data_IF_613528717436
#
_entry.id   IF_613528717436
#
_cell.length_a   1.000
_cell.length_b   1.000
_cell.length_c   1.000
_cell.angle_alpha   90.00
_cell.angle_beta   90.00
_cell.angle_gamma   90.00
#
_symmetry.space_group_name_H-M   'P 1'
#
loop_
_entity.id
_entity.type
_entity.pdbx_description
1 polymer ?
#
# COMPACT_ATOMS: atom_id res chain seq x y z
N UNK A 1 -10.44 19.53 8.46
CA UNK A 1 -9.18 19.11 8.28
C UNK A 1 -8.93 18.73 6.58
N UNK A 2 -8.12 18.91 6.05
CA UNK A 2 -7.99 18.64 4.67
C UNK A 2 -6.69 17.93 4.02
N UNK A 3 -7.20 16.99 3.51
CA UNK A 3 -5.84 15.75 2.67
C UNK A 3 -5.66 16.47 1.29
N UNK A 4 -4.57 16.22 0.80
CA UNK A 4 -3.88 16.63 -0.26
C UNK A 4 -4.79 16.08 -1.30
N UNK A 5 -4.82 14.61 -1.40
CA UNK A 5 -5.95 13.85 -2.22
C UNK A 5 -7.06 13.31 -1.76
N UNK A 6 -7.88 14.61 -1.73
CA UNK A 6 -9.38 14.28 -0.64
C UNK A 6 -9.64 13.93 -1.69
N UNK A 7 -10.38 12.57 -1.78
CA UNK A 7 -11.67 11.97 -3.11
C UNK A 7 -12.84 11.84 -2.58
N UNK A 8 -12.55 12.31 -1.29
CA UNK A 8 -14.51 12.09 -0.81
C UNK A 8 -15.34 13.10 -1.94
N UNK A 9 -16.74 12.46 -1.78
CA UNK A 9 -17.90 13.17 -2.47
C UNK A 9 -18.46 13.88 -1.36
N UNK A 10 -19.12 15.04 -1.61
CA UNK A 10 -19.80 15.70 -0.88
C UNK A 10 -21.31 15.30 -0.63
N UNK A 11 -21.79 15.83 0.47
CA UNK A 11 -23.68 14.85 0.68
C UNK A 11 -24.29 15.13 -0.99
N UNK A 12 -23.95 16.63 -0.95
CA UNK A 12 -24.79 16.81 -3.00
C UNK A 12 -24.38 16.11 -3.94
N UNK A 13 -22.91 15.60 -3.81
CA UNK A 13 -22.50 15.04 -4.73
C UNK A 13 -23.20 13.23 -4.30
N UNK A 14 -23.29 12.87 -3.27
CA UNK A 14 -24.14 11.91 -2.98
C UNK A 14 -25.23 11.79 -3.55
N UNK A 15 -25.95 12.36 -2.98
CA UNK A 15 -27.43 12.71 -3.35
C UNK A 15 -27.50 12.57 -5.19
N UNK A 16 -27.20 13.47 -5.50
CA UNK A 16 -26.71 13.44 -6.84
C UNK A 16 -26.90 12.45 -7.66
N UNK A 17 -25.68 11.31 -6.92
CA UNK A 17 -25.13 10.10 -8.53
C UNK A 17 -26.62 8.92 -7.36
N UNK A 18 -26.99 9.05 -5.94
CA UNK A 18 -28.10 8.28 -5.70
C UNK A 18 -29.45 8.63 -6.79
N UNK A 19 -29.73 9.97 -6.82
CA UNK A 19 -31.23 9.86 -7.80
C UNK A 19 -30.71 9.43 -9.01
N UNK A 20 -29.30 9.87 -9.82
CA UNK A 20 -29.47 9.46 -11.21
C UNK A 20 -29.42 7.89 -11.23
N UNK A 21 -29.08 7.23 -10.18
CA UNK A 21 -29.19 5.57 -9.62
C UNK A 21 -30.65 4.94 -10.13
N UNK A 22 -31.35 5.61 -9.12
CA UNK A 22 -32.83 5.59 -9.32
C UNK A 22 -33.59 6.11 -10.35
N UNK A 23 -32.81 6.81 -11.20
CA UNK A 23 -33.64 7.20 -12.22
C UNK A 23 -33.77 6.72 -13.78
N UNK A 24 -32.48 5.41 -13.05
CA UNK A 24 -32.07 4.40 -14.12
C UNK A 24 -30.83 4.63 -15.19
N UNK A 25 -30.35 5.42 -14.32
CA UNK A 25 -29.13 5.75 -14.88
C UNK A 25 -28.86 6.37 -16.05
N UNK A 26 -29.87 7.25 -16.53
CA UNK A 26 -29.91 8.15 -18.02
C UNK A 26 -29.30 8.55 -18.64
N UNK A 27 -28.40 8.69 -19.56
CA UNK A 27 -27.20 8.94 -20.57
C UNK A 27 -27.34 10.33 -20.23
N UNK A 28 -26.39 11.17 -19.98
CA UNK A 28 -26.31 12.60 -19.82
C UNK A 28 -26.40 13.31 -21.40
N UNK A 29 -26.08 14.24 -21.84
CA UNK A 29 -26.41 15.32 -22.73
C UNK A 29 -25.17 15.00 -23.42
N UNK A 30 -24.54 13.55 -24.26
CA UNK A 30 -23.04 13.54 -24.71
C UNK A 30 -22.25 14.77 -25.68
N UNK A 31 -22.85 16.15 -25.29
CA UNK A 31 -22.33 17.24 -25.97
C UNK A 31 -21.85 17.87 -24.61
N UNK A 32 -21.62 17.58 -23.35
CA UNK A 32 -21.25 17.70 -21.95
C UNK A 32 -20.53 16.48 -21.74
N UNK A 33 -20.42 15.42 -22.44
CA UNK A 33 -18.86 14.26 -21.87
C UNK A 33 -18.07 15.25 -21.45
N UNK A 34 -17.40 14.83 -20.37
CA UNK A 34 -15.95 14.96 -20.28
C UNK A 34 -14.69 14.86 -21.28
N UNK A 35 -13.95 15.27 -21.55
CA UNK A 35 -12.38 14.83 -22.21
C UNK A 35 -11.90 13.59 -21.16
N UNK A 36 -11.54 12.57 -22.17
CA UNK A 36 -11.03 11.32 -21.54
C UNK A 36 -9.60 11.56 -20.72
N UNK A 37 -9.63 11.02 -19.73
CA UNK A 37 -8.64 11.47 -19.08
C UNK A 37 -7.67 11.17 -19.40
N UNK A 38 -6.04 11.71 -19.77
CA UNK A 38 -4.88 11.60 -20.42
C UNK A 38 -3.99 10.62 -19.19
N UNK A 39 -3.78 9.55 -19.52
CA UNK A 39 -2.89 8.83 -18.61
C UNK A 39 -1.16 8.81 -19.15
N UNK A 40 -0.43 9.40 -18.61
CA UNK A 40 1.22 9.15 -18.72
C UNK A 40 1.58 8.01 -19.00
N UNK A 41 2.09 7.81 -20.19
CA UNK A 41 2.98 6.46 -20.87
C UNK A 41 3.70 6.26 -20.39
N UNK A 42 4.78 6.86 -19.29
CA UNK A 42 5.88 6.80 -18.59
C UNK A 42 5.21 6.85 -17.13
N UNK A 43 6.26 7.48 -15.94
CA UNK A 43 5.76 7.49 -14.92
C UNK A 43 5.59 8.50 -13.91
N UNK A 44 3.93 7.96 -13.14
CA UNK A 44 3.39 9.14 -13.22
C UNK A 44 4.14 10.26 -12.33
N UNK A 45 4.99 10.26 -11.47
CA UNK A 45 5.82 10.93 -10.84
C UNK A 45 7.17 11.90 -11.51
N UNK A 46 7.39 11.08 -12.48
CA UNK A 46 8.21 11.89 -13.65
C UNK A 46 9.15 10.96 -13.73
N UNK A 47 10.50 11.09 -13.92
CA UNK A 47 11.73 10.30 -14.10
C UNK A 47 12.48 9.81 -13.11
N UNK A 48 12.24 8.56 -12.57
CA UNK A 48 13.14 7.92 -11.78
C UNK A 48 14.37 8.00 -11.56
N UNK A 49 15.08 8.13 -10.30
CA UNK A 49 16.69 7.72 -10.39
C UNK A 49 17.11 6.28 -9.99
N UNK A 50 16.30 5.39 -10.39
CA UNK A 50 16.39 3.77 -10.08
C UNK A 50 15.25 3.16 -10.67
N UNK A 51 15.82 2.64 -12.22
CA UNK A 51 14.22 1.68 -12.53
C UNK A 51 15.09 -0.14 -11.92
N UNK A 52 14.15 -0.89 -11.50
CA UNK A 52 14.58 -2.14 -11.60
C UNK A 52 13.37 -3.53 -12.10
N UNK A 53 13.90 -4.44 -12.77
CA UNK A 53 12.83 -4.94 -13.61
C UNK A 53 12.81 -6.35 -12.20
N UNK A 54 11.85 -7.15 -12.51
CA UNK A 54 11.47 -8.52 -11.99
C UNK A 54 12.45 -9.42 -12.54
N UNK A 55 13.49 -9.98 -11.77
CA UNK A 55 14.16 -11.48 -12.33
C UNK A 55 13.53 -12.32 -12.62
N UNK A 56 13.10 -12.70 -14.03
CA UNK A 56 12.08 -13.72 -14.33
C UNK A 56 10.74 -13.34 -14.70
N UNK A 57 9.84 -14.51 -15.07
CA UNK A 57 8.91 -14.18 -15.23
C UNK A 57 7.92 -15.00 -14.04
N UNK A 58 6.40 -14.59 -13.81
CA UNK A 58 5.68 -15.36 -13.07
C UNK A 58 4.40 -15.55 -13.98
N UNK A 59 3.93 -16.87 -13.91
CA UNK A 59 2.29 -17.05 -14.77
C UNK A 59 1.74 -16.93 -13.60
N UNK A 60 0.30 -15.82 -13.92
CA UNK A 60 -0.57 -16.27 -13.08
C UNK A 60 -1.73 -16.59 -13.79
N UNK A 61 -2.11 -17.83 -13.54
CA UNK A 61 -3.47 -18.71 -14.10
C UNK A 61 -4.85 -17.74 -14.34
N UNK A 62 -5.92 -18.13 -15.02
CA UNK A 62 -6.87 -17.57 -15.25
C UNK A 62 -8.03 -17.81 -14.38
N UNK A 63 -7.63 -18.94 -13.55
CA UNK A 63 -8.84 -19.30 -12.26
C UNK A 63 -7.98 -19.43 -11.14
N UNK A 64 -8.92 -20.06 -10.13
CA UNK A 64 -8.07 -20.57 -8.72
C UNK A 64 -8.40 -19.43 -7.99
N UNK A 65 -8.04 -19.94 -6.52
CA UNK A 65 -7.19 -19.27 -5.74
C UNK A 65 -6.21 -17.92 -5.79
N UNK A 66 -6.45 -17.00 -5.02
CA UNK A 66 -5.69 -16.38 -4.64
C UNK A 66 -4.70 -16.72 -4.65
N UNK A 67 -3.23 -15.61 -4.85
CA UNK A 67 -1.90 -16.30 -4.79
C UNK A 67 -1.04 -15.23 -4.42
N UNK A 68 -0.36 -15.25 -3.26
CA UNK A 68 0.66 -14.69 -2.67
C UNK A 68 2.33 -15.08 -2.71
N UNK A 69 3.03 -13.79 -3.62
CA UNK A 69 3.82 -14.12 -4.17
C UNK A 69 4.95 -12.78 -3.73
N UNK A 70 6.39 -13.41 -3.60
CA UNK A 70 7.46 -12.28 -3.54
C UNK A 70 8.44 -12.13 -4.15
N UNK A 71 8.73 -10.94 -5.05
CA UNK A 71 9.39 -11.22 -5.65
C UNK A 71 10.74 -9.95 -5.02
N UNK A 72 12.21 -10.51 -5.40
CA UNK A 72 13.46 -9.99 -4.79
C UNK A 72 13.77 -8.97 -6.23
N UNK A 73 13.94 -7.85 -5.75
CA UNK A 73 14.86 -7.15 -6.58
C UNK A 73 16.02 -6.23 -6.22
N UNK A 74 16.94 -7.43 -6.26
CA UNK A 74 18.50 -6.84 -6.03
C UNK A 74 18.80 -5.67 -6.34
N UNK A 75 18.98 -4.37 -5.46
CA UNK A 75 19.41 -2.86 -6.08
C UNK A 75 21.10 -2.88 -6.12
N UNK A 76 22.13 -3.85 -5.59
CA UNK A 76 23.18 -3.10 -5.90
C UNK A 76 23.33 -1.73 -5.13
N UNK A 77 22.88 -0.93 -4.24
CA UNK A 77 23.81 0.37 -4.07
C UNK A 77 24.61 0.56 -3.24
N UNK A 78 25.80 0.93 -3.67
CA UNK A 78 26.60 1.74 -3.12
C UNK A 78 26.82 2.34 -2.42
N UNK A 79 26.05 2.98 -1.68
CA UNK A 79 25.50 3.91 -0.09
C UNK A 79 24.43 4.17 0.44
N UNK A 80 24.26 4.65 1.16
CA UNK A 80 22.75 4.35 1.80
C UNK A 80 22.18 5.58 1.04
N UNK A 81 20.50 5.36 1.00
CA UNK A 81 19.27 6.44 0.44
C UNK A 81 18.51 6.45 0.78
N UNK A 82 17.79 7.55 0.52
CA UNK A 82 16.55 8.01 1.14
C UNK A 82 15.29 8.18 -0.02
N UNK A 83 14.03 6.90 0.24
CA UNK A 83 13.38 7.10 -0.62
C UNK A 83 12.34 8.04 -0.15
N UNK A 84 11.42 9.04 -1.48
CA UNK A 84 10.73 9.55 -1.16
C UNK A 84 9.43 8.85 -1.98
N UNK A 85 9.19 8.07 -2.52
CA UNK A 85 8.52 7.08 -3.40
C UNK A 85 8.89 5.65 -3.92
N UNK A 86 8.03 4.47 -4.15
CA UNK A 86 7.75 3.94 -5.02
C UNK A 86 6.91 3.95 -5.49
N UNK A 87 6.85 3.72 -6.88
CA UNK A 87 6.20 3.15 -7.92
C UNK A 87 6.41 1.63 -8.98
N UNK A 88 5.39 1.34 -9.17
CA UNK A 88 5.17 -0.25 -9.42
C UNK A 88 4.30 -0.05 -10.90
N UNK A 89 5.25 -0.98 -11.98
CA UNK A 89 4.65 -1.25 -13.44
C UNK A 89 4.22 -2.57 -13.20
N UNK A 90 3.04 -2.82 -12.99
CA UNK A 90 2.99 -4.59 -12.62
C UNK A 90 2.55 -4.77 -14.43
N UNK A 91 3.18 -5.68 -14.83
CA UNK A 91 2.79 -6.20 -16.25
C UNK A 91 1.48 -6.77 -15.85
N UNK A 92 0.92 -7.88 -15.38
CA UNK A 92 -0.15 -8.25 -15.00
C UNK A 92 -1.14 -7.96 -14.46
N UNK A 93 -1.50 -6.32 -14.75
CA UNK A 93 -1.94 -5.73 -14.18
C UNK A 93 -3.63 -5.71 -13.60
N UNK A 94 -4.31 -6.66 -14.36
CA UNK A 94 -5.55 -6.71 -14.00
C UNK A 94 -5.75 -8.04 -12.99
N UNK A 95 -4.90 -8.77 -12.73
CA UNK A 95 -4.29 -9.67 -11.98
C UNK A 95 -3.65 -9.12 -10.25
N UNK A 96 -3.34 -7.77 -10.27
CA UNK A 96 -2.44 -7.80 -8.72
C UNK A 96 -3.44 -6.63 -8.04
N UNK A 97 -4.09 -7.23 -7.29
CA UNK A 97 -5.04 -7.09 -5.92
C UNK A 97 -4.18 -6.13 -5.45
N UNK A 98 -2.93 -6.37 -5.34
CA UNK A 98 -2.18 -5.13 -4.21
C UNK A 98 -0.75 -5.68 -4.30
N UNK A 99 0.75 -4.55 -3.96
CA UNK A 99 2.25 -5.25 -3.84
C UNK A 99 1.72 -4.42 -2.42
N UNK A 100 3.37 -4.74 -1.81
CA UNK A 100 3.52 -4.41 -0.38
C UNK A 100 4.88 -4.12 -0.60
N UNK A 101 6.16 -3.23 -0.79
CA UNK A 101 7.43 -3.46 -0.28
C UNK A 101 8.45 -3.49 0.90
N UNK A 102 9.25 -3.74 0.93
CA UNK A 102 9.63 -4.67 1.78
C UNK A 102 11.49 -4.04 1.67
N UNK A 103 11.86 -3.94 2.52
CA UNK A 103 13.13 -4.11 2.51
C UNK A 103 14.30 -5.27 3.09
N UNK A 104 14.76 -5.94 2.26
CA UNK A 104 15.99 -6.66 2.31
C UNK A 104 17.18 -6.23 3.11
N UNK A 105 17.85 -6.08 4.42
CA UNK A 105 19.13 -5.82 4.20
C UNK A 105 20.31 -6.42 4.45
N UNK A 106 19.92 -7.72 4.34
CA UNK A 106 20.85 -9.19 4.77
C UNK A 106 20.81 -9.86 3.82
N UNK A 107 19.84 -9.46 2.98
CA UNK A 107 19.43 -10.79 1.48
C UNK A 107 19.14 -12.33 1.28
N UNK A 108 18.77 -12.05 2.57
CA UNK A 108 17.58 -13.53 3.11
C UNK A 108 16.85 -13.65 1.75
N UNK A 109 16.02 -13.30 1.60
CA UNK A 109 15.39 -13.16 0.64
C UNK A 109 15.98 -13.53 -1.05
N UNK A 110 16.92 -13.28 -1.16
CA UNK A 110 17.53 -13.78 -2.35
C UNK A 110 17.91 -15.21 -2.09
N UNK A 111 18.36 -15.57 -1.23
CA UNK A 111 18.92 -17.11 -0.84
C UNK A 111 17.67 -17.55 -0.87
N UNK A 112 16.13 -17.48 -0.68
CA UNK A 112 14.94 -17.67 -1.15
C UNK A 112 14.49 -18.44 -2.13
N UNK A 113 14.74 -17.10 -2.67
CA UNK A 113 14.51 -17.05 -4.44
C UNK A 113 14.26 -18.38 -5.12
N UNK A 114 13.39 -18.72 -6.00
CA UNK A 114 13.21 -19.85 -6.62
C UNK A 114 12.84 -21.15 -5.85
N UNK A 115 13.22 -21.26 -4.63
CA UNK A 115 13.23 -22.46 -4.33
C UNK A 115 12.01 -23.72 -4.62
N UNK A 116 10.99 -23.50 -5.31
CA UNK A 116 9.85 -23.69 -5.79
C UNK A 116 9.62 -24.12 -7.24
N UNK A 117 10.65 -23.78 -7.79
CA UNK A 117 10.98 -23.97 -9.01
C UNK A 117 10.18 -22.77 -9.74
N UNK A 118 9.71 -21.44 -9.04
CA UNK A 118 9.01 -20.54 -10.32
C UNK A 118 10.12 -19.14 -9.56
N UNK A 119 10.01 -18.22 -9.84
CA UNK A 119 10.50 -16.68 -10.11
C UNK A 119 9.90 -16.57 -8.74
N UNK A 120 10.40 -15.69 -7.89
CA UNK A 120 9.84 -15.13 -6.31
C UNK A 120 9.51 -16.46 -5.65
N UNK A 121 9.29 -16.64 -4.31
CA UNK A 121 9.04 -17.03 -2.99
C UNK A 121 7.64 -17.02 -3.10
N UNK A 122 7.28 -18.12 -2.52
CA UNK A 122 5.60 -18.76 -2.09
C UNK A 122 5.20 -17.74 -0.74
N UNK A 123 4.35 -16.88 -0.74
CA UNK A 123 3.81 -16.28 0.35
C UNK A 123 4.79 -15.03 0.95
N UNK A 124 4.62 -14.80 2.02
CA UNK A 124 5.43 -13.54 3.17
C UNK A 124 6.83 -14.43 3.98
N UNK A 125 6.93 -16.03 3.53
CA UNK A 125 7.72 -16.54 4.58
C UNK A 125 9.33 -15.88 4.72
N UNK A 126 9.25 -14.97 4.32
CA UNK A 126 10.41 -14.31 3.81
C UNK A 126 11.29 -13.17 4.99
N UNK A 127 9.93 -12.23 5.65
CA UNK A 127 9.64 -11.56 6.25
C UNK A 127 10.53 -11.45 7.66
N UNK A 128 10.18 -12.58 8.37
CA UNK A 128 11.21 -12.89 9.45
C UNK A 128 12.35 -13.10 9.53
N UNK A 129 13.13 -13.71 8.43
CA UNK A 129 14.71 -13.93 7.84
C UNK A 129 15.09 -12.13 7.33
N UNK A 130 14.10 -11.62 6.49
CA UNK A 130 14.63 -10.30 5.87
C UNK A 130 14.24 -9.60 6.53
N UNK A 131 15.39 -9.14 7.09
CA UNK A 131 15.41 -7.57 8.27
C UNK A 131 15.00 -8.24 9.93
N UNK A 132 14.21 -9.33 10.11
CA UNK A 132 13.56 -9.54 11.43
C UNK A 132 12.01 -9.00 11.73
N UNK A 133 11.05 -8.29 10.45
CA UNK A 133 9.45 -8.19 10.23
C UNK A 133 8.71 -8.88 10.46
N UNK A 134 7.92 -8.74 11.54
CA UNK A 134 7.15 -9.75 11.48
C UNK A 134 5.66 -9.85 11.11
N UNK A 135 5.46 -8.55 11.15
CA UNK A 135 3.65 -7.80 10.55
C UNK A 135 3.64 -7.36 9.28
N UNK A 136 3.13 -7.65 8.23
CA UNK A 136 3.35 -7.13 7.06
C UNK A 136 2.70 -5.62 7.13
N UNK A 137 2.12 -5.06 7.96
CA UNK A 137 1.92 -3.42 7.97
C UNK A 137 2.81 -3.11 8.57
N UNK A 138 4.47 -3.24 8.19
CA UNK A 138 6.07 -2.78 8.49
C UNK A 138 6.40 -2.50 6.79
N UNK A 139 5.06 -2.96 5.95
CA UNK A 139 4.94 -2.27 4.53
C UNK A 139 5.20 -1.10 4.82
N UNK A 140 4.04 -0.33 5.20
CA UNK A 140 3.88 1.02 5.38
C UNK A 140 4.66 1.78 6.53
N UNK A 141 5.67 0.97 7.45
CA UNK A 141 6.80 1.40 8.33
C UNK A 141 7.55 2.39 8.30
N UNK A 142 7.66 3.15 7.09
CA UNK A 142 8.89 3.93 6.75
C UNK A 142 10.13 3.99 7.83
N UNK A 143 11.22 3.42 7.09
CA UNK A 143 12.14 2.90 7.55
C UNK A 143 12.24 2.33 9.03
N UNK A 144 11.18 1.01 9.29
CA UNK A 144 11.23 -0.04 9.88
C UNK A 144 11.43 -1.61 9.10
N UNK A 145 12.08 -1.17 7.70
CA UNK A 145 11.43 -2.29 6.75
C UNK A 145 10.66 -2.25 5.60
N UNK A 146 10.04 -1.45 5.85
CA UNK A 146 8.89 -1.39 4.51
C UNK A 146 9.15 0.36 4.01
N UNK A 147 8.60 0.02 2.16
CA UNK A 147 8.59 1.49 1.59
C UNK A 147 7.11 1.92 1.17
N UNK A 148 5.99 1.06 1.16
CA UNK A 148 4.76 1.41 1.23
C UNK A 148 4.26 0.22 0.16
N UNK A 149 3.06 0.58 -0.08
CA UNK A 149 2.79 -0.30 -0.77
C UNK A 149 1.32 0.18 -2.37
N UNK A 150 1.41 -0.63 -2.71
CA UNK A 150 0.32 -0.08 -4.27
C UNK A 150 -0.98 -1.39 -4.42
N UNK A 151 -1.87 -0.13 -4.83
CA UNK A 151 -3.40 -1.24 -4.89
C UNK A 151 -4.00 -0.57 -6.11
N UNK A 152 -4.30 -1.61 -6.82
CA UNK A 152 -5.25 -0.63 -8.06
C UNK A 152 -6.23 0.67 -7.74
N UNK A 153 -6.65 1.13 -8.89
CA UNK A 153 -6.79 2.82 -8.40
C UNK A 153 -5.97 3.66 -7.53
N UNK A 154 -4.74 3.03 -6.86
CA UNK A 154 -4.08 4.16 -5.77
C UNK A 154 -3.12 4.98 -7.06
N UNK A 155 -3.22 6.49 -7.02
CA UNK A 155 -2.15 7.12 -7.80
C UNK A 155 -0.79 7.41 -6.64
N UNK A 156 0.32 6.78 -7.55
CA UNK A 156 1.56 7.25 -6.78
C UNK A 156 2.05 8.21 -6.21
N UNK A 157 2.38 8.37 -5.35
CA UNK A 157 2.70 9.63 -4.50
C UNK A 157 4.20 9.79 -3.73
N UNK A 158 4.60 11.01 -4.02
CA UNK A 158 5.88 11.28 -2.74
C UNK A 158 5.20 11.53 -1.69
N UNK A 159 6.58 10.76 -0.75
CA UNK A 159 5.96 11.34 0.83
C UNK A 159 6.47 13.13 0.60
N UNK A 160 5.60 13.79 1.26
CA UNK A 160 4.94 15.08 1.64
C UNK A 160 6.45 16.09 2.09
N UNK A 161 6.85 17.01 2.08
CA UNK A 161 8.05 18.35 2.48
C UNK A 161 9.66 17.04 2.08
N UNK A 162 9.75 16.74 3.06
CA UNK A 162 11.33 16.46 3.54
C UNK A 162 11.42 15.15 3.80
N UNK A 163 10.09 14.61 3.87
CA UNK A 163 10.09 12.83 4.73
C UNK A 163 11.02 11.86 3.74
N UNK A 164 11.03 10.89 4.09
CA UNK A 164 11.97 10.29 3.50
C UNK A 164 12.04 8.49 4.07
N UNK A 165 11.81 7.29 3.28
CA UNK A 165 12.48 6.60 4.12
C UNK A 165 13.49 6.14 3.89
N UNK A 166 14.34 5.09 5.37
CA UNK A 166 15.68 5.05 4.93
C UNK A 166 15.88 3.84 4.33
N UNK A 167 17.05 3.47 3.24
CA UNK A 167 17.16 2.32 2.32
C UNK A 167 19.11 2.24 2.24
N UNK A 168 19.32 1.29 2.79
CA UNK A 168 20.42 0.77 3.47
C UNK A 168 21.23 0.19 2.08
N UNK A 169 22.80 1.25 2.06
CA UNK A 169 23.09 0.07 1.15
C UNK A 169 22.99 -1.27 0.74
N UNK A 170 23.51 -1.92 -0.31
CA UNK A 170 23.89 -3.62 -0.41
C UNK A 170 22.36 -4.15 0.13
N UNK A 171 21.28 -3.43 0.02
CA UNK A 171 19.86 -4.36 0.13
C UNK A 171 19.23 -4.18 -0.79
N UNK A 172 18.20 -5.05 -0.74
CA UNK A 172 17.18 -4.97 -1.87
C UNK A 172 15.79 -5.07 -1.46
N UNK A 173 14.97 -4.97 -2.21
CA UNK A 173 13.78 -4.92 -2.21
C UNK A 173 12.96 -6.21 -2.35
N UNK A 174 11.85 -6.39 -1.58
CA UNK A 174 10.87 -7.35 -1.52
C UNK A 174 10.04 -7.19 -2.16
N UNK A 175 9.22 -7.53 -3.37
CA UNK A 175 7.59 -7.19 -2.98
C UNK A 175 6.86 -8.14 -3.53
N UNK A 176 6.12 -8.07 -1.74
CA UNK A 176 4.89 -9.02 -1.92
C UNK A 176 3.96 -8.92 -3.05
N UNK A 177 3.42 -9.63 -3.96
CA UNK A 177 2.23 -9.55 -4.22
C UNK A 177 0.95 -10.37 -4.19
N UNK A 178 -0.21 -9.92 -3.60
CA UNK A 178 -1.22 -10.64 -3.35
C UNK A 178 -2.16 -10.70 -5.42
N UNK A 179 -2.11 -11.59 -5.60
CA UNK A 179 -2.64 -11.73 -7.07
C UNK A 179 -4.08 -12.15 -7.02
N UNK A 180 -5.11 -11.70 -7.39
CA UNK A 180 -6.65 -11.97 -7.61
C UNK A 180 -6.30 -13.16 -9.18
N UNK A 181 -6.68 -14.11 -9.56
CA UNK A 181 -7.23 -14.47 -11.05
C UNK A 181 -8.06 -14.02 -11.55
N UNK A 182 -8.00 -13.20 -12.94
CA UNK A 182 -8.99 -12.07 -13.81
C UNK A 182 -10.09 -12.68 -14.74
N UNK A 183 -9.65 -14.19 -14.21
CA UNK A 183 -10.08 -14.90 -15.63
C UNK A 183 -9.55 -14.95 -17.19
N UNK A 184 -8.41 -14.38 -16.97
CA UNK A 184 -7.26 -14.40 -18.13
C UNK A 184 -6.09 -15.15 -17.56
N UNK A 185 -5.30 -15.65 -18.25
CA UNK A 185 -4.08 -16.11 -18.34
C UNK A 185 -3.22 -14.98 -18.53
N UNK A 186 -2.57 -14.35 -17.12
CA UNK A 186 -1.09 -13.34 -17.26
C UNK A 186 0.13 -13.75 -16.71
N UNK A 187 1.19 -13.06 -17.94
CA UNK A 187 1.97 -13.00 -17.19
C UNK A 187 2.76 -12.03 -16.08
N UNK A 188 3.48 -12.02 -14.98
CA UNK A 188 3.79 -10.77 -13.99
C UNK A 188 5.18 -10.49 -14.67
N UNK A 189 5.93 -9.41 -14.92
CA UNK A 189 7.24 -9.13 -15.20
C UNK A 189 7.15 -7.94 -15.06
N UNK A 190 7.25 -7.02 -13.88
CA UNK A 190 7.31 -5.89 -12.81
C UNK A 190 7.87 -4.82 -13.13
N UNK A 191 8.31 -3.51 -13.10
CA UNK A 191 8.98 -2.62 -13.01
C UNK A 191 8.81 -2.17 -11.49
N UNK A 192 9.71 -1.51 -10.89
CA UNK A 192 10.46 -1.15 -9.46
C UNK A 192 11.05 0.81 -9.71
N UNK A 193 10.60 1.41 -9.99
CA UNK A 193 10.70 2.61 -9.66
C UNK A 193 10.95 3.03 -8.53
N UNK A 194 12.34 3.66 -7.98
CA UNK A 194 12.64 4.22 -6.54
C UNK A 194 12.81 6.14 -6.96
N UNK A 195 12.79 6.54 -6.34
CA UNK A 195 12.72 8.22 -6.50
C UNK A 195 13.00 8.32 -4.83
N UNK A 196 14.66 9.13 -5.01
CA UNK A 196 15.44 9.22 -4.04
C UNK A 196 15.18 10.83 -3.41
N UNK A 197 15.55 10.96 -1.78
CA UNK A 197 15.62 12.59 -1.70
C UNK A 197 16.86 12.57 -1.84
N UNK A 198 17.69 14.25 -1.93
CA UNK A 198 18.69 14.63 -1.75
C UNK A 198 19.40 14.60 -0.61
N UNK A 199 19.15 14.15 1.02
CA UNK A 199 19.52 14.43 1.95
C UNK A 199 18.62 13.54 2.90
N UNK A 200 18.77 13.57 3.99
CA UNK A 200 18.27 13.00 4.89
C UNK A 200 17.05 13.87 5.71
N UNK A 201 16.03 13.29 6.52
CA UNK A 201 14.86 14.07 6.72
C UNK A 201 15.13 14.19 8.12
N UNK A 202 14.77 15.29 8.24
CA UNK A 202 14.73 16.39 9.43
C UNK A 202 14.22 15.71 10.73
N UNK A 203 13.09 14.52 10.19
CA UNK A 203 12.75 14.03 11.05
C UNK A 203 11.90 12.56 10.57
N UNK A 204 12.63 11.45 11.70
CA UNK A 204 12.05 9.88 11.14
C UNK A 204 10.32 9.82 11.24
N UNK A 205 10.00 9.23 9.98
CA UNK A 205 8.59 8.99 9.74
C UNK A 205 8.53 7.77 10.62
N UNK A 206 7.38 7.18 11.73
CA UNK A 206 7.05 6.44 12.20
C UNK A 206 5.79 6.09 12.05
N UNK A 207 5.93 4.71 11.97
CA UNK A 207 4.08 4.01 12.39
C UNK A 207 3.66 3.70 13.06
N UNK A 208 2.37 3.89 13.43
CA UNK A 208 1.85 3.57 14.56
C UNK A 208 0.19 2.84 14.40
N UNK A 209 0.46 1.64 14.35
CA UNK A 209 -0.77 0.93 14.38
C UNK A 209 -1.70 0.77 15.41
N UNK A 210 -2.96 1.46 15.49
CA UNK A 210 -3.87 0.60 16.50
C UNK A 210 -5.33 0.18 15.81
N UNK A 211 -5.30 -0.95 16.86
CA UNK A 211 -4.73 -1.70 17.86
C UNK A 211 -3.53 -1.63 17.79
N UNK A 212 -2.69 -1.93 18.54
CA UNK A 212 -1.25 -2.19 18.69
C UNK A 212 -1.23 -4.02 18.28
N UNK A 213 -0.66 -4.69 17.69
CA UNK A 213 -0.61 -6.17 16.89
C UNK A 213 -1.79 -6.47 16.60
N UNK A 214 -2.99 -5.65 16.38
CA UNK A 214 -4.19 -5.96 15.53
C UNK A 214 -3.86 -7.13 14.39
N UNK A 215 -4.64 -8.13 13.99
CA UNK A 215 -4.21 -9.43 13.29
C UNK A 215 -3.04 -10.40 13.67
N UNK A 216 -2.19 -9.87 14.45
CA UNK A 216 -1.03 -10.67 14.36
C UNK A 216 -1.24 -11.11 15.83
N UNK A 217 -1.39 -11.18 16.89
CA UNK A 217 -1.83 -11.63 18.53
C UNK A 217 -2.89 -11.49 18.87
N UNK A 218 -3.93 -10.51 18.91
CA UNK A 218 -5.23 -10.07 19.07
C UNK A 218 -6.25 -10.45 17.64
N UNK A 219 -6.98 -11.60 18.62
CA UNK A 219 -7.97 -12.73 17.73
C UNK A 219 -9.22 -11.77 17.79
N UNK A 220 -9.89 -11.61 16.13
CA UNK A 220 -11.01 -11.20 16.10
C UNK A 220 -11.55 -12.44 16.42
N UNK A 221 -12.84 -12.18 17.17
CA UNK A 221 -13.26 -13.91 16.96
C UNK A 221 -15.09 -12.75 17.22
N UNK A 222 -15.52 -12.85 16.04
CA UNK A 222 -16.96 -12.31 15.44
C UNK A 222 -18.10 -13.63 15.66
N UNK A 223 -18.88 -13.25 16.22
CA UNK A 223 -19.95 -14.78 16.63
C UNK A 223 -21.09 -14.52 15.35
N UNK A 224 -21.12 -15.56 14.46
CA UNK A 224 -22.01 -15.81 13.39
C UNK A 224 -23.26 -14.95 13.38
N UNK A 225 -23.75 -13.95 13.08
CA UNK A 225 -25.13 -13.26 12.62
C UNK A 225 -24.81 -12.49 14.03
N UNK A 226 -23.89 -11.94 14.51
CA UNK A 226 -23.18 -10.83 14.68
C UNK A 226 -23.22 -9.43 13.94
N UNK A 227 -24.12 -8.58 13.75
CA UNK A 227 -24.23 -7.50 12.59
C UNK A 227 -23.35 -5.74 13.68
N UNK A 228 -23.42 -6.07 14.83
CA UNK A 228 -22.65 -4.93 15.82
C UNK A 228 -21.35 -5.35 16.29
N UNK A 229 -20.49 -5.83 15.72
CA UNK A 229 -19.35 -6.35 16.68
C UNK A 229 -18.03 -5.58 16.22
N UNK A 230 -17.72 -4.44 17.30
CA UNK A 230 -16.87 -3.57 17.21
C UNK A 230 -15.52 -3.62 17.87
N UNK A 231 -14.40 -3.57 17.39
CA UNK A 231 -13.03 -3.89 18.14
C UNK A 231 -12.61 -2.35 18.00
N UNK A 232 -12.28 -1.63 19.38
CA UNK A 232 -11.88 -0.27 19.75
C UNK A 232 -10.65 -0.23 20.55
N UNK A 233 -9.50 0.30 20.40
CA UNK A 233 -7.93 0.45 21.16
C UNK A 233 -8.15 1.64 21.07
N UNK A 234 -7.02 2.62 21.84
CA UNK A 234 -6.54 4.07 22.03
C UNK A 234 -5.23 4.24 22.41
N UNK A 235 -4.50 4.83 22.47
CA UNK A 235 -3.19 5.04 22.52
C UNK A 235 -2.94 6.57 22.53
N UNK A 236 -2.09 7.12 23.85
CA UNK A 236 -1.36 8.53 23.95
C UNK A 236 0.12 8.36 23.52
N UNK A 237 0.12 9.15 23.30
CA UNK A 237 1.11 9.37 21.98
C UNK A 237 2.25 9.90 23.49
N UNK A 238 3.34 9.14 23.48
CA UNK A 238 4.66 10.16 24.41
C UNK A 238 5.23 11.36 24.33
N UNK A 239 4.84 11.67 23.03
CA UNK A 239 5.68 13.12 22.55
C UNK A 239 4.55 13.66 21.24
N UNK A 240 4.28 14.87 21.37
CA UNK A 240 3.60 15.36 20.00
C UNK A 240 3.83 14.94 18.94
N UNK A 241 3.43 14.46 17.72
CA UNK A 241 3.39 14.38 16.71
C UNK A 241 2.95 14.67 15.62
N UNK A 242 3.43 14.98 14.46
CA UNK A 242 2.56 15.22 13.27
C UNK A 242 2.03 14.37 12.18
N UNK A 243 1.00 13.69 12.61
CA UNK A 243 0.44 13.22 11.45
C UNK A 243 0.62 13.07 9.95
N UNK A 244 1.16 12.78 9.02
CA UNK A 244 1.01 12.33 7.46
C UNK A 244 0.36 11.71 6.74
N UNK A 245 -0.15 10.42 7.30
CA UNK A 245 -0.80 9.52 6.95
C UNK A 245 -1.56 8.92 7.44
N UNK A 246 -3.10 8.34 7.56
CA UNK A 246 -3.89 7.48 7.94
C UNK A 246 -4.84 6.83 7.43
N UNK A 247 -4.95 5.31 7.08
CA UNK A 247 -5.26 4.39 6.79
C UNK A 247 -5.72 3.33 7.48
N UNK A 248 -6.54 2.55 7.11
CA UNK A 248 -7.58 2.00 7.67
C UNK A 248 -6.86 0.02 6.72
N UNK A 249 -6.79 -0.87 7.39
CA UNK A 249 -7.16 -2.30 6.78
C UNK A 249 -8.02 -3.04 7.22
N UNK A 250 -9.14 -3.97 6.74
CA UNK A 250 -9.69 -5.04 6.38
C UNK A 250 -10.42 -5.68 5.58
N UNK A 251 -10.49 -6.98 6.01
CA UNK A 251 -11.48 -7.95 5.42
C UNK A 251 -12.67 -7.68 4.87
N UNK A 252 -13.33 -8.52 4.33
CA UNK A 252 -14.52 -8.51 3.71
C UNK A 252 -16.07 -7.80 4.41
N UNK A 253 -15.94 -8.66 5.65
CA UNK A 253 -16.73 -8.34 7.03
C UNK A 253 -16.92 -6.90 7.64
N UNK A 254 -15.73 -5.87 7.55
CA UNK A 254 -15.54 -5.16 8.35
C UNK A 254 -17.50 -3.81 7.28
N UNK A 255 -17.88 -3.19 8.07
CA UNK A 255 -18.78 -2.13 7.38
C UNK A 255 -18.41 -0.99 7.64
N UNK A 256 -17.51 -0.35 8.98
CA UNK A 256 -17.20 0.75 9.14
C UNK A 256 -15.91 1.00 10.27
N UNK A 257 -15.24 1.95 9.71
CA UNK A 257 -13.80 2.11 10.51
C UNK A 257 -13.59 3.54 10.84
N UNK A 258 -13.40 3.88 11.72
CA UNK A 258 -13.47 5.35 12.33
C UNK A 258 -11.89 5.39 13.48
N UNK A 259 -10.93 6.60 12.81
CA UNK A 259 -10.10 6.74 13.65
C UNK A 259 -9.68 8.47 14.37
N UNK A 260 -9.59 8.59 15.51
CA UNK A 260 -9.97 9.59 16.02
C UNK A 260 -8.92 10.34 17.07
N UNK A 261 -8.35 11.53 16.83
CA UNK A 261 -7.05 12.04 17.85
C UNK A 261 -7.63 13.28 19.08
N UNK A 262 -7.50 13.29 20.07
CA UNK A 262 -7.96 13.79 21.18
C UNK A 262 -6.28 14.73 21.40
N UNK A 263 -6.03 16.60 20.63
CA UNK A 263 -5.70 16.94 21.17
C UNK A 263 -5.14 17.25 22.69
N UNK A 264 -4.14 18.43 23.20
CA UNK A 264 -3.80 18.37 24.13
C UNK A 264 -4.64 19.66 24.91
N UNK A 265 -5.28 20.42 23.84
CA UNK A 265 -6.67 21.23 24.55
C UNK A 265 -7.82 20.40 25.20
N UNK A 266 -7.52 19.18 25.02
CA UNK A 266 -9.08 18.48 24.51
C UNK A 266 -10.10 18.33 23.18
N UNK A 267 -9.57 18.73 22.16
CA UNK A 267 -10.76 19.25 21.13
C UNK A 267 -10.20 17.75 20.36
N UNK A 268 -11.44 17.24 20.39
CA UNK A 268 -11.60 15.62 19.35
C UNK A 268 -11.43 16.03 17.94
N UNK A 269 -10.38 15.95 17.19
CA UNK A 269 -10.86 15.49 15.35
C UNK A 269 -11.03 14.17 15.05
N UNK A 270 -11.19 13.79 13.38
CA UNK A 270 -11.71 12.94 12.83
C UNK A 270 -10.68 12.75 11.84
N UNK A 271 -9.76 11.75 12.03
CA UNK A 271 -8.39 11.36 11.10
C UNK A 271 -9.17 10.42 10.33
N UNK A 272 -9.80 9.82 9.85
CA UNK A 272 -10.58 8.66 9.09
C UNK A 272 -11.95 8.30 9.76
N UNK A 273 -12.99 8.64 8.77
CA UNK A 273 -14.34 7.63 8.67
C UNK A 273 -14.31 7.02 7.37
N UNK A 274 -15.22 5.73 7.42
CA UNK A 274 -15.61 4.99 6.77
C UNK A 274 -16.60 4.66 7.28
N UNK A 275 -17.82 4.66 6.46
CA UNK A 275 -18.93 4.09 6.40
C UNK A 275 -19.74 3.17 5.30
#
# INVERSE_FOLDING_TARGET
MHYANDRRLSDEQIELFGRWVKDGMPEGTSSKNPEVPEYPSGWYLGEPDLVIKMKGKFEVPAEGRDIYRSFVFPLQLPEDKWVKAVELRPKAKSAVHHALFFIDSNGAARKMDGRDGKAGISGMGFLRQAGGVTDPAAAFGGGNGGLGGHVPGATPAKLPGDLAMFLPKGSDVVMQTHFHPSGKKEVEEAELALYFAKKAPEVNLVPIQIPPFFGATKAINIPAGDQDYVVEDSITLPVPVKAVSVGGHAHYICRAMSMTATLPDGKKITLMDID
#
